data_IF_550952569734
#
_entry.id   IF_550952569734
#
_cell.length_a   1.000
_cell.length_b   1.000
_cell.length_c   1.000
_cell.angle_alpha   90.00
_cell.angle_beta   90.00
_cell.angle_gamma   90.00
#
_symmetry.space_group_name_H-M   'P 1'
#
loop_
_entity.id
_entity.type
_entity.pdbx_description
1 polymer ?
#
# COMPACT_ATOMS: atom_id res chain seq x y z
N UNK A 1 11.10 -28.48 9.13
CA UNK A 1 12.50 -28.83 8.02
C UNK A 1 13.29 -29.24 8.71
N UNK A 2 14.35 -30.01 8.33
CA UNK A 2 15.80 -30.44 8.93
C UNK A 2 16.87 -29.67 8.35
N UNK A 3 16.52 -28.67 7.96
CA UNK A 3 17.39 -27.71 6.55
C UNK A 3 18.68 -26.67 7.53
N UNK A 4 20.16 -26.90 8.00
CA UNK A 4 20.92 -26.35 8.14
C UNK A 4 21.12 -25.77 6.62
N UNK A 5 20.24 -24.22 6.77
CA UNK A 5 20.67 -23.54 5.07
C UNK A 5 19.22 -23.06 4.30
N UNK A 6 18.30 -23.54 5.16
CA UNK A 6 17.12 -23.43 4.19
C UNK A 6 16.98 -21.45 3.89
N UNK A 7 16.37 -21.32 2.82
CA UNK A 7 16.26 -19.82 2.48
C UNK A 7 14.48 -19.43 2.59
N UNK A 8 14.41 -18.58 3.09
CA UNK A 8 13.04 -18.01 3.45
C UNK A 8 12.35 -17.00 2.80
N UNK A 9 11.48 -17.32 1.62
CA UNK A 9 11.07 -16.05 1.42
C UNK A 9 9.84 -14.89 2.59
N UNK A 10 10.27 -13.95 2.93
CA UNK A 10 9.72 -13.32 4.02
C UNK A 10 8.75 -11.83 3.49
N UNK A 11 7.75 -11.55 3.86
CA UNK A 11 7.19 -11.00 3.46
C UNK A 11 5.72 -10.37 4.81
N UNK A 12 5.78 -10.09 5.92
CA UNK A 12 5.11 -9.40 6.48
C UNK A 12 4.61 -7.80 6.21
N UNK A 13 3.53 -7.77 6.77
CA UNK A 13 2.41 -6.59 6.13
C UNK A 13 1.39 -6.61 7.65
N UNK A 14 1.02 -5.16 7.80
CA UNK A 14 0.05 -5.15 9.01
C UNK A 14 -1.10 -4.70 8.26
N UNK A 15 -2.34 -5.32 8.06
CA UNK A 15 -3.32 -5.30 7.34
C UNK A 15 -4.58 -4.89 8.11
N UNK A 16 -4.20 -3.68 8.73
CA UNK A 16 -5.40 -2.96 9.61
C UNK A 16 -5.72 -2.24 8.88
N UNK A 17 -7.46 -2.03 8.91
CA UNK A 17 -8.40 -0.98 8.27
C UNK A 17 -8.53 -0.14 9.00
N UNK A 18 -8.13 1.20 8.69
CA UNK A 18 -8.43 2.47 8.87
C UNK A 18 -9.95 3.23 8.46
N UNK A 19 -10.36 3.89 9.76
CA UNK A 19 -11.58 5.12 9.55
C UNK A 19 -11.37 6.08 10.57
N UNK A 20 -10.77 7.43 10.12
CA UNK A 20 -10.49 8.20 11.10
C UNK A 20 -12.13 9.07 11.29
N UNK A 21 -12.56 8.55 10.63
CA UNK A 21 -14.28 9.14 11.25
C UNK A 21 -15.04 8.46 12.11
N UNK A 22 -14.10 7.01 12.60
CA UNK A 22 -14.92 6.31 13.99
C UNK A 22 -15.82 5.52 13.74
N UNK A 23 -15.89 4.88 11.95
CA UNK A 23 -16.89 4.28 11.72
C UNK A 23 -18.52 5.29 10.86
N UNK A 24 -18.69 6.61 10.96
CA UNK A 24 -19.75 7.74 10.91
C UNK A 24 -19.34 7.52 9.19
N UNK A 25 -18.50 7.88 8.45
CA UNK A 25 -18.15 7.83 7.11
C UNK A 25 -17.76 6.85 6.14
N UNK A 26 -18.05 6.87 4.99
CA UNK A 26 -17.13 6.13 4.01
C UNK A 26 -15.71 6.53 4.02
N UNK A 27 -14.70 6.04 3.84
CA UNK A 27 -13.37 6.39 3.64
C UNK A 27 -13.44 7.22 2.29
N UNK A 28 -14.22 7.15 1.14
CA UNK A 28 -13.88 7.99 0.27
C UNK A 28 -14.21 9.48 0.60
N UNK A 29 -14.69 9.84 1.71
CA UNK A 29 -14.47 11.50 1.88
C UNK A 29 -12.84 11.94 3.01
N UNK A 30 -12.11 10.63 3.22
CA UNK A 30 -10.73 11.08 3.51
C UNK A 30 -10.18 11.39 2.33
N UNK A 31 -9.30 11.80 2.97
CA UNK A 31 -7.89 12.33 2.24
C UNK A 31 -6.40 11.80 2.27
N UNK A 32 -6.31 11.52 0.69
CA UNK A 32 -4.73 10.31 1.39
C UNK A 32 -3.50 11.21 0.59
N UNK A 33 -2.81 11.49 0.85
CA UNK A 33 -1.10 11.23 0.44
C UNK A 33 -0.25 10.14 0.29
N UNK A 34 0.23 9.79 -0.73
CA UNK A 34 0.99 8.71 -0.81
C UNK A 34 2.09 9.56 -1.94
N UNK A 35 3.36 9.84 -1.52
CA UNK A 35 4.64 10.55 -2.24
C UNK A 35 5.32 9.75 -2.85
N UNK A 36 4.92 8.76 -3.98
CA UNK A 36 4.99 7.73 -4.83
C UNK A 36 4.72 8.27 -6.19
N UNK A 37 5.81 8.33 -7.10
CA UNK A 37 5.95 8.59 -8.23
C UNK A 37 5.07 7.42 -9.14
N UNK A 38 5.02 6.03 -9.17
CA UNK A 38 4.65 5.37 -9.26
C UNK A 38 3.89 3.74 -8.87
N UNK A 39 3.34 3.30 -9.42
CA UNK A 39 2.68 1.77 -8.65
C UNK A 39 3.09 0.67 -9.37
N UNK A 40 2.60 -0.56 -9.04
CA UNK A 40 3.11 -1.53 -9.59
C UNK A 40 1.84 -1.71 -10.45
N UNK A 41 2.00 -2.27 -11.90
CA UNK A 41 0.54 -2.70 -12.95
C UNK A 41 0.29 -3.77 -12.33
N UNK A 42 -0.99 -4.35 -12.43
CA UNK A 42 -1.40 -5.49 -12.12
C UNK A 42 -2.40 -6.30 -13.38
N UNK A 43 -2.55 -7.95 -13.22
CA UNK A 43 -3.33 -8.62 -14.44
C UNK A 43 -4.61 -8.24 -13.27
N UNK A 44 -5.48 -8.72 -14.47
CA UNK A 44 -7.21 -8.97 -13.69
C UNK A 44 -7.34 -10.27 -13.01
N UNK A 45 -6.36 -10.31 -12.51
CA UNK A 45 -5.71 -11.70 -11.47
C UNK A 45 -5.20 -11.38 -10.06
N UNK A 46 -4.96 -9.86 -10.24
CA UNK A 46 -4.73 -9.21 -8.90
C UNK A 46 -3.29 -9.30 -8.66
N UNK A 47 -2.44 -10.08 -9.74
CA UNK A 47 -0.84 -10.07 -9.62
C UNK A 47 -0.19 -9.52 -10.74
N UNK A 48 1.48 -8.58 -10.13
CA UNK A 48 1.68 -7.68 -10.37
C UNK A 48 2.34 -8.19 -11.86
N UNK A 49 2.98 -7.38 -13.18
CA UNK A 49 2.89 -7.73 -14.38
C UNK A 49 4.36 -7.50 -14.47
N UNK A 50 5.20 -6.66 -13.20
CA UNK A 50 6.82 -6.74 -13.03
C UNK A 50 6.77 -5.71 -13.59
N UNK A 51 6.01 -4.73 -14.56
CA UNK A 51 6.21 -3.26 -14.63
C UNK A 51 5.26 -2.36 -13.48
N UNK A 52 6.07 -1.21 -13.86
CA UNK A 52 6.00 0.12 -13.10
C UNK A 52 5.20 1.26 -14.43
N UNK A 53 4.02 1.86 -13.64
CA UNK A 53 3.88 2.54 -14.09
C UNK A 53 3.50 4.04 -13.43
N UNK A 54 3.59 4.97 -14.37
CA UNK A 54 3.33 6.58 -13.79
C UNK A 54 2.21 6.77 -12.93
N UNK A 55 1.91 7.10 -12.11
CA UNK A 55 1.04 7.74 -11.55
C UNK A 55 0.28 9.01 -11.67
N UNK A 56 1.06 9.71 -12.49
CA UNK A 56 0.99 11.35 -12.76
C UNK A 56 -0.53 11.42 -13.58
N UNK A 57 -1.14 12.32 -13.85
CA UNK A 57 -2.36 12.46 -14.85
C UNK A 57 -3.43 11.14 -14.87
N UNK A 58 -3.27 10.15 -13.54
CA UNK A 58 -4.07 9.09 -13.47
C UNK A 58 -4.90 9.04 -12.21
N UNK A 59 -5.78 8.12 -11.92
CA UNK A 59 -6.60 7.78 -10.96
C UNK A 59 -5.93 7.53 -9.50
N UNK A 60 -4.51 7.18 -9.90
CA UNK A 60 -3.67 6.72 -9.15
C UNK A 60 -2.63 7.74 -9.02
N UNK A 61 -2.92 9.16 -8.85
CA UNK A 61 -2.15 9.92 -8.15
C UNK A 61 -2.73 10.66 -7.27
N UNK A 62 -1.97 10.02 -6.14
CA UNK A 62 -2.09 10.50 -4.71
C UNK A 62 -0.80 11.34 -4.41
N UNK A 63 0.11 12.01 -5.34
CA UNK A 63 1.72 12.30 -4.64
C UNK A 63 1.09 13.72 -4.35
N UNK A 64 -0.26 14.65 -4.00
CA UNK A 64 -0.42 15.91 -3.47
C UNK A 64 -1.70 14.96 -2.64
N UNK A 65 -1.91 15.61 -1.65
CA UNK A 65 -3.61 15.23 -0.71
C UNK A 65 -4.47 15.06 -1.41
N UNK A 66 -5.11 14.28 -1.71
CA UNK A 66 -6.45 13.94 -1.89
C UNK A 66 -7.62 13.15 -1.67
N UNK A 67 -8.95 13.80 -1.67
CA UNK A 67 -10.04 12.63 -1.24
C UNK A 67 -9.86 11.31 -2.06
N UNK A 68 -9.96 10.44 -1.57
CA UNK A 68 -9.82 8.55 -1.69
C UNK A 68 -11.09 8.49 -3.13
N UNK A 69 -12.07 8.88 -2.49
CA UNK A 69 -13.61 9.27 -3.78
C UNK A 69 -13.34 9.89 -4.72
N UNK A 70 -12.25 10.38 -4.83
CA UNK A 70 -12.25 12.02 -6.20
C UNK A 70 -12.21 10.71 -7.46
N UNK A 71 -11.31 9.42 -7.63
CA UNK A 71 -11.20 8.80 -9.01
C UNK A 71 -11.52 7.60 -8.76
N UNK A 72 -12.07 7.10 -7.11
CA UNK A 72 -12.19 5.75 -7.25
C UNK A 72 -12.92 4.86 -8.28
N UNK A 73 -13.84 5.73 -8.57
CA UNK A 73 -15.13 4.99 -9.86
C UNK A 73 -14.33 5.46 -11.07
N UNK A 74 -13.46 5.84 -11.08
CA UNK A 74 -13.25 6.25 -12.85
C UNK A 74 -13.32 5.20 -13.72
N UNK A 75 -13.76 5.65 -15.24
CA UNK A 75 -13.20 4.02 -15.97
C UNK A 75 -11.91 3.61 -16.10
N UNK A 76 -11.16 2.96 -15.91
CA UNK A 76 -10.32 2.56 -15.51
C UNK A 76 -10.63 0.59 -15.44
N UNK A 77 -9.89 -0.02 -15.95
CA UNK A 77 -9.59 -1.40 -16.03
C UNK A 77 -9.61 -2.19 -14.51
N UNK A 78 -8.36 -1.24 -13.62
CA UNK A 78 -7.38 -1.90 -12.79
C UNK A 78 -8.69 -1.91 -11.65
N UNK A 79 -9.32 -0.65 -11.36
CA UNK A 79 -10.09 0.12 -10.51
C UNK A 79 -11.18 -0.97 -10.39
N UNK A 80 -11.62 -1.25 -11.83
CA UNK A 80 -12.87 -1.87 -11.81
C UNK A 80 -12.76 -3.44 -11.41
N UNK A 81 -11.61 -4.24 -12.22
CA UNK A 81 -11.16 -5.66 -11.21
C UNK A 81 -11.28 -5.74 -10.11
N UNK A 82 -10.37 -4.52 -8.82
CA UNK A 82 -10.23 -4.59 -8.01
C UNK A 82 -11.44 -3.63 -6.89
N UNK A 83 -12.52 -3.40 -7.55
CA UNK A 83 -13.62 -2.80 -6.85
C UNK A 83 -13.18 -1.18 -6.16
N UNK A 84 -11.97 -0.92 -6.80
CA UNK A 84 -10.91 0.31 -6.15
C UNK A 84 -9.71 0.22 -6.15
N UNK A 85 -8.90 0.68 -5.26
CA UNK A 85 -7.57 0.68 -5.16
C UNK A 85 -7.43 -0.73 -4.19
N UNK A 86 -6.39 -1.02 -5.12
CA UNK A 86 -5.59 -2.42 -4.47
C UNK A 86 -4.25 -2.66 -5.43
N UNK A 87 -3.28 -1.28 -5.26
CA UNK A 87 -2.21 -1.27 -5.78
C UNK A 87 -1.23 -1.04 -5.14
N UNK A 88 -0.20 -1.69 -5.32
CA UNK A 88 1.40 -1.42 -4.03
C UNK A 88 1.94 -0.27 -4.77
N UNK A 89 2.14 0.86 -4.58
CA UNK A 89 2.96 2.34 -4.52
C UNK A 89 4.51 1.87 -3.70
N UNK A 90 5.57 2.55 -5.08
CA UNK A 90 6.61 2.34 -5.39
C UNK A 90 7.27 3.49 -4.54
N UNK A 91 8.00 3.14 -2.99
CA UNK A 91 8.26 4.50 -2.19
C UNK A 91 9.74 4.52 -2.53
N UNK A 92 10.57 3.57 -2.95
CA UNK A 92 11.95 3.57 -3.60
C UNK A 92 12.25 1.94 -4.14
N UNK A 93 13.21 2.15 -4.79
CA UNK A 93 13.63 1.07 -5.53
C UNK A 93 14.73 0.21 -4.98
N UNK A 94 15.44 0.41 -3.70
CA UNK A 94 16.20 -0.21 -3.42
C UNK A 94 16.03 -0.42 -1.99
N UNK A 95 16.19 -1.40 -1.47
CA UNK A 95 17.11 -2.10 -0.25
C UNK A 95 16.97 -0.54 0.74
N UNK A 96 17.11 -0.09 1.86
CA UNK A 96 17.60 0.77 2.90
C UNK A 96 17.24 1.21 4.14
N UNK A 97 17.79 1.34 5.36
CA UNK A 97 17.32 1.44 6.64
C UNK A 97 16.52 2.77 6.75
N UNK A 98 16.51 3.73 5.90
CA UNK A 98 15.70 4.83 5.82
C UNK A 98 14.43 5.16 6.12
N UNK A 99 13.31 5.48 6.79
CA UNK A 99 12.20 5.49 7.05
C UNK A 99 11.94 6.56 6.61
N UNK A 100 10.93 6.39 5.40
CA UNK A 100 10.29 7.46 4.58
C UNK A 100 8.87 7.71 5.03
N UNK A 101 7.89 8.33 4.66
CA UNK A 101 6.60 8.86 4.40
C UNK A 101 5.85 8.19 3.52
N UNK A 102 5.44 6.68 4.10
CA UNK A 102 4.74 6.07 3.24
C UNK A 102 3.09 6.14 2.98
N UNK A 103 2.30 6.86 3.77
CA UNK A 103 0.99 7.32 3.36
C UNK A 103 1.13 8.66 4.95
N UNK A 104 0.04 9.75 4.07
CA UNK A 104 -0.74 10.41 5.32
C UNK A 104 -2.44 10.67 4.63
N UNK A 105 -2.84 9.64 5.32
CA UNK A 105 -4.39 9.62 5.45
C UNK A 105 -5.17 10.85 6.80
N UNK A 106 -6.01 11.61 5.98
CA UNK A 106 -7.15 12.54 6.93
C UNK A 106 -8.18 12.32 6.86
N UNK A 107 -8.82 12.78 8.09
CA UNK A 107 -10.54 12.71 8.19
C UNK A 107 -10.42 14.33 8.30
N UNK A 108 -10.71 15.21 7.03
CA UNK A 108 -10.66 16.51 7.33
C UNK A 108 -12.20 16.97 8.19
N UNK A 109 -13.34 16.10 8.37
CA UNK A 109 -14.28 16.41 9.62
C UNK A 109 -13.92 16.84 10.70
N UNK A 110 -13.45 14.99 11.14
CA UNK A 110 -13.07 15.16 12.94
C UNK A 110 -11.09 15.89 13.15
N UNK A 111 -10.59 16.34 12.09
CA UNK A 111 -9.23 16.29 12.04
C UNK A 111 -8.35 15.62 11.98
N UNK A 112 -8.91 14.20 12.68
CA UNK A 112 -7.76 13.16 12.57
C UNK A 112 -6.80 13.08 11.49
N UNK A 113 -5.21 12.58 12.14
CA UNK A 113 -4.88 12.24 10.78
C UNK A 113 -4.08 10.89 11.79
N UNK A 114 -3.42 10.13 10.09
CA UNK A 114 -2.21 8.70 10.09
C UNK A 114 -1.64 9.38 9.21
N UNK A 115 -0.04 9.14 9.66
CA UNK A 115 1.26 9.45 9.22
C UNK A 115 1.32 7.93 9.15
N UNK A 116 2.04 7.26 8.27
CA UNK A 116 2.45 6.26 8.06
C UNK A 116 3.87 6.22 7.74
N UNK A 117 5.09 5.95 8.50
CA UNK A 117 6.48 5.89 8.02
C UNK A 117 6.79 4.21 8.10
N UNK A 118 7.48 4.28 7.34
CA UNK A 118 8.46 2.72 7.00
C UNK A 118 10.22 2.71 6.39
N UNK A 119 10.68 1.88 6.15
CA UNK A 119 12.01 1.30 5.75
C UNK A 119 11.88 0.42 4.75
N UNK A 120 10.77 -0.15 4.10
CA UNK A 120 10.29 -1.08 3.63
C UNK A 120 10.26 -0.15 2.19
N UNK A 121 10.11 -1.42 0.67
CA UNK A 121 10.14 -0.49 -0.50
C UNK A 121 8.84 -0.14 -1.06
N UNK A 122 7.80 -0.74 -0.21
CA UNK A 122 6.22 -0.53 -0.99
C UNK A 122 4.94 -0.44 0.25
N UNK A 123 4.13 0.34 -0.46
CA UNK A 123 2.89 0.89 0.38
C UNK A 123 2.33 -0.10 -0.77
N UNK A 124 0.82 -1.01 0.08
CA UNK A 124 -0.26 -1.33 -0.65
C UNK A 124 -1.48 -0.49 0.09
N UNK A 125 -2.26 0.44 -1.04
CA UNK A 125 -3.43 0.97 -1.17
C UNK A 125 -4.36 0.16 -1.25
N UNK A 126 -5.43 -0.46 -0.27
CA UNK A 126 -6.49 -1.06 -0.68
C UNK A 126 -7.89 -0.55 0.08
N UNK A 127 -8.78 -0.16 -0.60
CA UNK A 127 -9.94 0.44 0.18
C UNK A 127 -11.15 -0.48 0.49
N UNK A 128 -11.08 -1.68 0.49
CA UNK A 128 -12.06 -2.36 0.94
C UNK A 128 -13.00 -2.76 -0.08
N UNK A 129 -12.87 -2.66 -1.67
CA UNK A 129 -14.41 -2.65 -2.34
C UNK A 129 -15.06 -4.15 -2.06
N UNK A 130 -14.21 -4.88 -1.70
CA UNK A 130 -14.70 -6.60 -1.76
C UNK A 130 -15.51 -6.64 -0.44
N UNK A 131 -15.63 -5.53 0.84
CA UNK A 131 -15.73 -5.71 1.82
C UNK A 131 -17.30 -6.26 1.98
N UNK A 132 -18.25 -6.76 2.20
CA UNK A 132 -19.59 -7.70 2.16
C UNK A 132 -20.05 -6.90 3.41
N UNK A 133 -20.71 -6.11 4.49
CA UNK A 133 -22.37 -5.72 3.33
C UNK A 133 -22.00 -4.35 3.14
N UNK A 134 -20.28 -3.44 3.89
CA UNK A 134 -19.97 -2.41 3.60
C UNK A 134 -18.99 -2.53 2.91
N UNK A 135 -19.29 -1.78 1.59
CA UNK A 135 -17.83 -1.58 0.94
C UNK A 135 -17.22 -0.37 0.80
N UNK A 136 -16.35 0.19 1.37
CA UNK A 136 -15.72 1.74 1.71
C UNK A 136 -15.33 2.41 2.51
N UNK A 137 -15.20 1.01 3.82
CA UNK A 137 -15.59 1.59 5.07
C UNK A 137 -14.45 1.28 6.09
N UNK A 138 -13.49 1.08 5.53
CA UNK A 138 -11.75 1.25 5.92
C UNK A 138 -10.75 1.25 4.80
N UNK A 139 -9.50 1.50 4.61
CA UNK A 139 -8.78 1.95 4.03
C UNK A 139 -7.10 1.09 4.77
N UNK A 140 -6.57 0.29 4.40
CA UNK A 140 -5.37 -0.58 4.78
C UNK A 140 -4.34 0.51 4.18
N UNK A 141 -3.46 0.47 4.53
CA UNK A 141 -1.98 0.91 4.50
C UNK A 141 -0.96 0.31 4.93
N UNK A 142 -0.59 -1.04 3.93
CA UNK A 142 -0.22 -2.56 4.01
C UNK A 142 1.66 -1.93 3.65
N UNK A 143 3.03 -1.20 4.64
CA UNK A 143 3.97 -1.57 4.14
C UNK A 143 4.40 -2.46 3.89
N UNK A 144 5.04 -3.31 2.71
CA UNK A 144 5.35 -4.15 2.53
C UNK A 144 6.64 -4.39 1.16
N UNK A 145 7.51 -5.42 1.21
CA UNK A 145 7.78 -5.51 -0.31
C UNK A 145 7.02 -5.91 -1.35
N UNK A 146 7.58 -5.90 -2.32
CA UNK A 146 6.51 -5.56 -3.49
C UNK A 146 5.85 -6.99 -3.56
N UNK A 147 4.34 -7.33 -3.85
CA UNK A 147 4.17 -8.63 -3.92
C UNK A 147 4.52 -9.63 -5.10
N UNK A 148 4.67 -10.86 -5.44
CA UNK A 148 5.28 -11.16 -5.79
C UNK A 148 7.07 -11.22 -6.57
N UNK A 149 7.31 -10.45 -5.65
CA UNK A 149 8.96 -10.47 -5.47
C UNK A 149 9.64 -11.58 -6.02
N UNK A 150 9.36 -12.74 -5.88
CA UNK A 150 10.03 -14.00 -5.73
C UNK A 150 10.10 -14.08 -7.57
N UNK A 151 9.21 -13.53 -8.21
CA UNK A 151 9.02 -14.32 -10.10
C UNK A 151 9.34 -12.93 -10.53
N UNK A 152 10.62 -12.05 -9.93
CA UNK A 152 10.75 -10.51 -10.33
C UNK A 152 12.19 -10.17 -9.97
N UNK A 153 13.18 -10.92 -10.69
CA UNK A 153 14.41 -10.53 -10.09
C UNK A 153 15.02 -9.02 -9.65
N UNK A 154 14.01 -8.28 -10.76
CA UNK A 154 14.31 -6.80 -10.36
C UNK A 154 14.01 -6.08 -9.22
N UNK A 155 13.22 -6.66 -8.92
CA UNK A 155 12.35 -6.22 -7.32
C UNK A 155 13.22 -6.62 -6.31
N UNK A 156 13.33 -5.16 -5.59
CA UNK A 156 14.19 -5.51 -3.95
C UNK A 156 13.81 -7.18 -3.40
N UNK A 157 15.15 -7.74 -3.16
CA UNK A 157 15.38 -9.59 -2.50
C UNK A 157 14.34 -9.29 -1.13
N UNK A 158 13.28 -10.35 -1.13
CA UNK A 158 12.60 -10.64 -0.09
C UNK A 158 12.79 -11.71 0.51
N UNK A 159 14.08 -12.65 0.05
CA UNK A 159 15.13 -13.63 0.47
C UNK A 159 15.25 -13.30 1.58
N UNK A 160 15.75 -14.17 2.74
CA UNK A 160 16.40 -14.38 4.02
C UNK A 160 16.75 -15.63 4.42
N UNK A 161 18.09 -15.40 3.94
CA UNK A 161 19.27 -16.32 3.78
C UNK A 161 19.61 -16.85 5.17
N UNK A 162 20.50 -18.04 5.71
CA UNK A 162 20.66 -18.36 6.50
C UNK A 162 21.06 -17.59 7.51
N UNK A 163 20.98 -17.59 8.75
CA UNK A 163 21.43 -16.67 10.25
C UNK A 163 21.38 -14.91 9.45
N UNK A 164 20.46 -14.50 8.45
CA UNK A 164 19.96 -13.50 8.53
C UNK A 164 18.83 -13.23 9.06
N UNK A 165 18.57 -11.90 10.06
CA UNK A 165 17.67 -11.36 11.05
C UNK A 165 16.71 -10.50 10.03
N UNK A 166 15.50 -10.78 9.71
CA UNK A 166 14.27 -10.08 8.99
C UNK A 166 13.93 -9.14 10.42
N UNK A 167 14.73 -7.47 9.96
CA UNK A 167 13.54 -6.54 10.86
C UNK A 167 13.52 -5.36 9.71
N UNK A 168 12.46 -4.95 9.91
CA UNK A 168 11.71 -3.69 9.25
C UNK A 168 10.71 -2.88 10.11
N UNK A 169 10.92 -1.36 10.18
CA UNK A 169 9.95 -0.69 11.13
C UNK A 169 8.79 -0.16 10.14
N UNK A 170 7.65 -0.23 10.80
CA UNK A 170 6.62 0.86 10.32
C UNK A 170 6.14 1.66 11.24
N UNK A 171 6.02 2.81 11.27
CA UNK A 171 5.42 3.77 12.48
C UNK A 171 4.24 4.53 12.12
N UNK A 172 3.29 4.21 13.08
CA UNK A 172 1.60 4.68 12.58
C UNK A 172 1.74 5.79 13.97
N UNK A 173 1.90 6.94 13.14
CA UNK A 173 1.94 8.14 14.41
C UNK A 173 0.16 8.97 13.87
N UNK A 174 -0.43 8.81 14.62
CA UNK A 174 -2.17 9.06 15.38
C UNK A 174 -1.78 10.64 15.60
N UNK A 175 -2.40 11.74 15.14
CA UNK A 175 -2.50 13.31 15.45
C UNK A 175 -4.08 13.96 14.99
N UNK A 176 -4.23 14.85 15.89
CA UNK A 176 -5.63 15.71 15.45
C UNK A 176 -5.06 17.18 15.56
#
# INVERSE_FOLDING_TARGET
>A
SRGLGDVYKRQLTNHAYFNLSGNKRKITEHELMIPAARILETTSQFIPTGQAQDVKDSPFDFSTSRSIGAHLYDDNEQLHWNKGYNHCYILKEESSDTLLTAAVLSDPFSGRRLTVRTDLPGVLLYTAGYLAPTPDIGVCLETQYFPDTPSHPHFPSCLLMPGEEYRHRTIYTFDK
#
